data_IF_409306997219
#
_entry.id   IF_409306997219
#
_cell.length_a   1.000
_cell.length_b   1.000
_cell.length_c   1.000
_cell.angle_alpha   90.00
_cell.angle_beta   90.00
_cell.angle_gamma   90.00
#
_symmetry.space_group_name_H-M   'P 1'
#
loop_
_entity.id
_entity.type
_entity.pdbx_description
1 polymer ?
#
# COMPACT_ATOMS: atom_id res chain seq x y z
N UNK A 1 0.28 -12.08 12.01
CA UNK A 1 0.78 -10.69 12.69
C UNK A 1 -0.74 -10.75 14.12
N UNK A 2 0.22 -10.87 14.91
CA UNK A 2 -1.26 -11.23 15.86
C UNK A 2 -1.66 -9.34 16.10
N UNK A 3 -3.07 -9.43 15.61
CA UNK A 3 -3.73 -8.43 15.92
C UNK A 3 -3.43 -7.33 17.68
N UNK A 4 -2.90 -6.54 17.82
CA UNK A 4 -2.15 -6.00 18.53
C UNK A 4 -4.03 -5.39 19.63
N UNK A 5 -4.66 -5.66 20.25
CA UNK A 5 -5.65 -5.05 20.71
C UNK A 5 -5.36 -4.47 21.34
N UNK A 6 -6.11 -3.19 21.18
CA UNK A 6 -6.43 -1.93 21.93
C UNK A 6 -7.01 -2.19 23.48
N UNK A 7 -6.03 -1.72 24.18
CA UNK A 7 -6.14 -2.44 25.55
C UNK A 7 -7.15 -1.09 26.21
N UNK A 8 -8.10 -1.56 26.27
CA UNK A 8 -9.23 -1.08 27.09
C UNK A 8 -9.00 -0.58 28.94
N UNK A 9 -8.96 0.49 29.47
CA UNK A 9 -8.42 0.91 30.71
C UNK A 9 -9.36 0.02 31.39
N UNK A 10 -9.24 -0.52 32.98
CA UNK A 10 -9.67 -1.32 33.77
C UNK A 10 -10.62 -0.08 34.40
N UNK A 11 -11.95 -0.71 34.39
CA UNK A 11 -12.76 0.36 35.20
C UNK A 11 -12.56 0.35 36.76
N UNK A 12 -12.22 -0.52 37.13
CA UNK A 12 -11.74 0.01 38.81
C UNK A 12 -10.11 0.77 39.13
N UNK A 13 -9.20 0.76 38.00
CA UNK A 13 -8.40 1.90 38.03
C UNK A 13 -9.04 3.21 37.45
N UNK A 14 -9.96 3.53 36.71
CA UNK A 14 -10.83 4.70 36.63
C UNK A 14 -11.64 5.49 37.32
N UNK A 15 -12.05 4.85 38.19
CA UNK A 15 -12.60 5.16 39.01
C UNK A 15 -11.99 6.22 40.34
N UNK A 16 -11.97 4.45 41.35
CA UNK A 16 -10.50 5.54 42.60
C UNK A 16 -10.42 4.05 43.23
N UNK A 17 -9.18 3.66 42.69
CA UNK A 17 -8.70 2.23 42.75
C UNK A 17 -8.47 2.49 44.48
N UNK A 18 -7.70 3.20 45.32
CA UNK A 18 -7.98 3.06 46.42
C UNK A 18 -9.03 1.98 47.51
N UNK A 19 -9.68 2.87 47.20
CA UNK A 19 -11.54 1.89 47.48
C UNK A 19 -11.35 0.76 48.01
N UNK A 20 -10.92 0.08 46.12
CA UNK A 20 -10.97 -1.70 46.38
C UNK A 20 -10.17 -2.54 47.09
N UNK A 21 -8.83 -1.57 47.54
CA UNK A 21 -7.58 -1.95 47.93
C UNK A 21 -7.64 -1.49 49.91
N UNK A 22 -8.03 -0.75 50.49
CA UNK A 22 -8.39 0.18 51.82
C UNK A 22 -9.33 -0.79 52.98
N UNK A 23 -10.20 -1.86 52.38
CA UNK A 23 -11.08 -2.52 53.11
C UNK A 23 -10.59 -3.45 54.33
N UNK A 24 -9.77 -2.74 54.89
CA UNK A 24 -9.41 -3.42 56.61
C UNK A 24 -9.15 -2.27 57.33
N UNK A 25 -10.32 -1.17 57.08
CA UNK A 25 -9.97 -0.14 58.04
C UNK A 25 -11.39 -0.08 58.97
N UNK A 26 -11.26 0.26 59.91
CA UNK A 26 -12.82 0.39 61.15
C UNK A 26 -13.40 1.37 60.66
N UNK A 27 -13.66 1.56 58.98
CA UNK A 27 -14.72 2.69 58.49
C UNK A 27 -16.42 2.10 58.76
N UNK A 28 -17.25 2.75 58.99
CA UNK A 28 -18.52 2.62 58.50
C UNK A 28 -18.72 1.62 57.64
N UNK A 29 -19.19 0.50 57.47
CA UNK A 29 -19.21 -0.49 56.16
C UNK A 29 -20.34 0.06 55.25
N UNK A 30 -21.35 0.83 55.38
CA UNK A 30 -22.16 1.43 54.53
C UNK A 30 -21.31 2.04 53.48
N UNK A 31 -20.75 3.12 54.26
CA UNK A 31 -19.77 4.44 53.52
C UNK A 31 -19.19 3.76 52.60
N UNK A 32 -18.14 2.58 53.20
CA UNK A 32 -17.71 2.20 52.01
C UNK A 32 -18.13 1.15 51.00
N UNK A 33 -18.90 0.40 51.53
CA UNK A 33 -20.24 -0.12 49.69
C UNK A 33 -20.62 1.32 49.45
N UNK A 34 -20.84 2.04 49.66
CA UNK A 34 -21.49 3.29 49.02
C UNK A 34 -20.27 3.73 47.85
N UNK A 35 -19.32 3.95 48.70
CA UNK A 35 -17.99 4.66 48.04
C UNK A 35 -17.48 3.85 46.87
N UNK A 36 -17.58 2.37 46.78
CA UNK A 36 -17.51 1.61 46.02
C UNK A 36 -17.73 1.27 45.01
N UNK A 37 -19.67 1.48 44.95
CA UNK A 37 -20.25 1.46 44.22
C UNK A 37 -20.54 2.89 43.32
N UNK A 38 -20.36 3.68 43.60
CA UNK A 38 -19.93 5.03 42.88
C UNK A 38 -18.18 5.34 42.62
N UNK A 39 -17.65 4.85 43.09
CA UNK A 39 -16.61 4.61 42.05
C UNK A 39 -16.58 3.76 41.17
N UNK A 40 -16.97 2.30 41.40
CA UNK A 40 -17.35 0.85 40.07
C UNK A 40 -17.70 1.85 38.94
N UNK A 41 -19.44 3.17 39.47
CA UNK A 41 -20.24 3.80 38.67
C UNK A 41 -19.14 4.75 37.76
N UNK A 42 -18.42 5.25 38.66
CA UNK A 42 -17.89 6.17 37.84
C UNK A 42 -16.83 5.75 36.62
N UNK A 43 -16.00 4.68 37.10
CA UNK A 43 -14.87 3.77 36.26
C UNK A 43 -15.83 3.32 35.58
N UNK A 44 -17.14 2.75 34.92
CA UNK A 44 -17.33 2.32 34.03
C UNK A 44 -17.95 3.56 32.90
N UNK A 45 -18.11 4.73 33.37
CA UNK A 45 -18.72 6.00 33.10
C UNK A 45 -17.84 6.20 32.28
N UNK A 46 -16.22 6.43 32.85
CA UNK A 46 -15.01 6.97 32.08
C UNK A 46 -14.14 5.87 31.02
N UNK A 47 -14.47 4.76 31.27
CA UNK A 47 -14.30 3.04 29.82
C UNK A 47 -14.95 3.51 29.01
N UNK A 48 -16.32 3.70 29.33
CA UNK A 48 -17.08 4.39 27.61
C UNK A 48 -16.51 5.52 27.12
N UNK A 49 -16.42 6.27 27.89
CA UNK A 49 -15.19 7.56 27.14
C UNK A 49 -14.32 7.39 26.71
N UNK A 50 -13.42 6.00 27.05
CA UNK A 50 -11.96 6.30 26.35
C UNK A 50 -12.77 5.37 24.70
N UNK A 51 -13.61 4.62 24.95
CA UNK A 51 -14.17 3.89 24.32
C UNK A 51 -14.94 4.54 22.94
N UNK A 52 -15.07 5.64 23.28
CA UNK A 52 -16.16 6.37 22.22
C UNK A 52 -15.35 7.49 21.60
N UNK A 53 -14.06 7.52 22.41
CA UNK A 53 -13.21 8.60 21.92
C UNK A 53 -12.56 7.60 20.53
N UNK A 54 -11.83 6.46 21.27
CA UNK A 54 -11.26 5.50 20.58
C UNK A 54 -12.00 5.49 18.94
N UNK A 55 -13.79 5.12 18.84
CA UNK A 55 -14.48 4.80 18.12
C UNK A 55 -14.41 6.23 16.69
N UNK A 56 -14.26 7.41 17.66
CA UNK A 56 -14.33 8.51 16.86
C UNK A 56 -13.37 8.75 16.38
N UNK A 57 -11.79 8.10 16.22
CA UNK A 57 -10.93 7.82 15.56
C UNK A 57 -10.94 7.05 14.60
N UNK A 58 -11.32 6.01 14.64
CA UNK A 58 -11.88 4.95 13.93
C UNK A 58 -12.63 5.10 12.78
N UNK A 59 -14.09 5.99 12.94
CA UNK A 59 -14.66 6.42 12.34
C UNK A 59 -14.03 7.87 11.34
N UNK A 60 -13.33 8.44 12.15
CA UNK A 60 -12.65 9.41 11.44
C UNK A 60 -11.68 9.34 10.63
N UNK A 61 -10.87 8.62 10.41
CA UNK A 61 -9.97 7.24 9.65
C UNK A 61 -10.87 6.69 8.39
N UNK A 62 -11.87 6.28 8.89
CA UNK A 62 -12.55 5.65 7.66
C UNK A 62 -13.36 6.44 6.61
N UNK A 63 -13.77 7.58 7.29
CA UNK A 63 -14.41 8.86 6.60
C UNK A 63 -13.71 9.55 5.69
N UNK A 64 -12.54 9.94 6.01
CA UNK A 64 -11.44 10.00 4.94
C UNK A 64 -10.77 9.27 4.30
N UNK A 65 -11.16 7.91 4.18
CA UNK A 65 -11.01 7.34 3.03
C UNK A 65 -12.25 6.84 2.16
N UNK A 66 -13.04 6.99 2.49
CA UNK A 66 -14.32 6.89 1.80
C UNK A 66 -14.12 8.13 0.92
N UNK A 67 -14.10 9.72 1.57
CA UNK A 67 -13.99 10.67 1.12
C UNK A 67 -13.49 11.07 0.08
N UNK A 68 -12.20 10.68 -0.08
CA UNK A 68 -11.02 10.44 -0.86
C UNK A 68 -11.17 9.89 -2.16
N UNK A 69 -11.81 8.14 -1.79
CA UNK A 69 -12.09 7.21 -2.80
C UNK A 69 -13.38 8.00 -3.22
N UNK A 70 -14.33 8.32 -2.77
CA UNK A 70 -15.64 8.97 -3.58
C UNK A 70 -15.61 10.57 -4.51
N UNK A 71 -14.41 10.99 -4.35
CA UNK A 71 -13.92 12.02 -5.11
C UNK A 71 -13.18 11.84 -6.43
N UNK A 72 -12.01 10.51 -6.11
CA UNK A 72 -11.26 9.60 -6.91
C UNK A 72 -12.50 9.20 -8.10
N UNK A 73 -13.74 8.56 -7.63
CA UNK A 73 -14.49 7.93 -8.33
C UNK A 73 -15.46 8.75 -8.98
N UNK A 74 -15.80 10.03 -8.71
CA UNK A 74 -16.39 11.20 -9.41
C UNK A 74 -15.62 12.04 -10.18
N UNK A 75 -14.53 11.44 -10.39
CA UNK A 75 -13.43 11.95 -11.30
C UNK A 75 -13.38 11.30 -12.29
N UNK A 76 -13.40 9.86 -11.93
CA UNK A 76 -13.08 8.83 -13.03
C UNK A 76 -14.93 9.05 -13.97
N UNK A 77 -15.88 9.31 -13.19
CA UNK A 77 -17.19 9.30 -13.57
C UNK A 77 -17.30 9.97 -14.83
N UNK A 78 -16.67 11.35 -14.27
CA UNK A 78 -16.66 12.47 -15.34
C UNK A 78 -16.17 12.34 -16.69
N UNK A 79 -14.91 11.84 -16.16
CA UNK A 79 -13.85 11.35 -17.55
C UNK A 79 -14.24 10.15 -17.95
N UNK A 80 -15.32 9.23 -17.91
CA UNK A 80 -15.96 8.26 -18.65
C UNK A 80 -16.86 8.85 -19.60
N UNK A 81 -17.82 10.24 -18.69
CA UNK A 81 -18.22 10.84 -19.80
C UNK A 81 -18.13 11.57 -20.90
N UNK A 82 -17.06 12.11 -20.33
CA UNK A 82 -16.16 12.82 -21.75
C UNK A 82 -15.63 11.72 -22.92
N UNK A 83 -15.17 10.55 -22.44
CA UNK A 83 -14.77 9.40 -23.74
C UNK A 83 -16.36 8.91 -24.34
N UNK A 84 -17.08 8.95 -23.13
CA UNK A 84 -18.48 8.30 -24.20
C UNK A 84 -18.78 9.26 -25.11
N UNK A 85 -18.67 10.47 -24.68
CA UNK A 85 -19.45 12.23 -25.79
C UNK A 85 -18.19 11.31 -27.03
N UNK A 86 -17.06 11.65 -26.50
CA UNK A 86 -16.00 11.55 -27.57
C UNK A 86 -15.53 10.60 -28.70
N UNK A 87 -16.03 8.93 -28.56
CA UNK A 87 -16.46 7.81 -29.31
C UNK A 87 -17.11 8.32 -30.40
N UNK A 88 -18.22 8.70 -30.51
CA UNK A 88 -19.27 8.62 -31.87
C UNK A 88 -18.72 9.08 -33.07
N UNK A 89 -17.71 10.40 -32.77
CA UNK A 89 -16.70 11.18 -33.98
C UNK A 89 -15.77 10.56 -34.38
N UNK A 90 -15.15 9.82 -33.57
CA UNK A 90 -13.63 8.74 -33.38
C UNK A 90 -14.02 7.40 -34.12
N UNK A 91 -15.47 6.98 -34.01
CA UNK A 91 -15.85 5.55 -34.55
C UNK A 91 -15.90 5.85 -35.91
N UNK A 92 -16.43 6.95 -36.38
CA UNK A 92 -16.69 7.53 -37.66
C UNK A 92 -15.48 7.87 -38.51
N UNK A 93 -14.77 8.55 -38.12
CA UNK A 93 -13.16 8.92 -38.52
C UNK A 93 -12.90 7.53 -38.77
N UNK A 94 -12.68 6.60 -37.63
CA UNK A 94 -12.16 5.03 -38.41
C UNK A 94 -12.69 4.53 -39.06
N UNK A 95 -13.76 4.05 -39.03
CA UNK A 95 -14.48 3.38 -40.12
C UNK A 95 -14.61 4.08 -41.32
N UNK A 96 -14.44 5.71 -41.63
CA UNK A 96 -14.67 6.09 -42.99
C UNK A 96 -12.98 5.89 -43.66
N UNK A 97 -12.13 5.51 -42.76
CA UNK A 97 -11.01 5.10 -43.55
C UNK A 97 -11.12 3.78 -44.18
N UNK A 98 -10.41 3.50 -45.38
CA UNK A 98 -10.89 2.48 -46.30
C UNK A 98 -9.30 1.45 -46.54
N UNK A 99 -8.61 2.17 -45.75
CA UNK A 99 -7.02 0.84 -45.98
C UNK A 99 -6.25 1.51 -44.61
N UNK A 100 -5.83 0.21 -44.48
CA UNK A 100 -5.37 -0.01 -43.18
C UNK A 100 -3.82 0.58 -42.94
N UNK A 101 -3.44 0.75 -44.05
CA UNK A 101 -1.62 0.95 -44.52
C UNK A 101 -1.87 2.77 -43.35
N UNK A 102 -2.84 3.26 -43.24
CA UNK A 102 -2.92 5.01 -42.72
C UNK A 102 -2.76 4.72 -41.41
N UNK A 103 -2.89 3.90 -40.55
CA UNK A 103 -2.86 3.92 -39.36
C UNK A 103 -1.44 2.94 -38.66
N UNK A 104 -0.51 3.06 -39.92
CA UNK A 104 0.71 1.67 -40.13
C UNK A 104 1.84 3.36 -40.15
N UNK A 105 2.03 4.43 -40.73
CA UNK A 105 2.12 5.19 -40.84
C UNK A 105 2.15 6.67 -40.19
N UNK A 106 0.74 6.54 -39.67
CA UNK A 106 0.31 8.09 -38.81
C UNK A 106 1.26 7.50 -37.79
N UNK A 107 2.00 8.72 -37.20
CA UNK A 107 3.00 8.56 -36.07
C UNK A 107 1.75 8.46 -34.37
N UNK A 108 1.80 7.26 -34.09
CA UNK A 108 1.14 7.12 -32.31
C UNK A 108 1.68 7.75 -31.54
N UNK A 109 0.70 7.95 -30.60
CA UNK A 109 1.46 8.66 -29.43
C UNK A 109 1.62 7.28 -28.65
N UNK A 110 3.20 7.51 -27.86
CA UNK A 110 3.55 6.34 -26.78
C UNK A 110 2.55 6.31 -25.67
N UNK A 111 1.96 5.18 -25.63
CA UNK A 111 1.41 5.58 -24.03
C UNK A 111 2.05 4.22 -23.01
N UNK A 112 2.05 5.00 -21.97
CA UNK A 112 2.63 3.89 -20.91
C UNK A 112 1.67 4.21 -19.47
N UNK A 113 1.58 2.87 -18.77
CA UNK A 113 0.77 3.17 -17.59
C UNK A 113 1.61 3.45 -16.57
N UNK A 114 1.11 4.71 -15.71
CA UNK A 114 1.44 5.24 -14.57
C UNK A 114 1.41 3.99 -13.03
N UNK A 115 1.89 2.98 -13.23
CA UNK A 115 2.10 2.21 -12.20
C UNK A 115 2.97 2.10 -11.08
N UNK A 116 2.55 3.13 -9.95
CA UNK A 116 3.26 3.80 -8.92
C UNK A 116 3.66 2.12 -7.93
N UNK A 117 4.81 2.14 -7.52
CA UNK A 117 5.48 1.03 -6.51
C UNK A 117 5.29 1.57 -5.39
N UNK A 118 3.77 1.87 -4.50
CA UNK A 118 4.22 2.30 -3.29
C UNK A 118 5.24 1.42 -2.20
N UNK A 119 6.47 1.98 -1.32
CA UNK A 119 7.66 1.54 -0.67
C UNK A 119 7.47 2.58 0.44
N UNK A 120 8.36 1.53 1.39
CA UNK A 120 7.85 2.20 3.21
C UNK A 120 7.15 2.45 3.29
N UNK A 121 6.33 1.05 3.73
CA UNK A 121 4.94 0.97 4.50
C UNK A 121 4.81 1.52 5.56
N UNK A 122 6.07 1.27 6.47
CA UNK A 122 6.40 1.70 8.21
C UNK A 122 7.30 1.90 8.08
N UNK A 123 6.65 3.64 8.01
CA UNK A 123 7.52 5.10 8.51
C UNK A 123 7.10 5.45 9.92
N UNK A 124 7.49 6.16 11.15
CA UNK A 124 7.31 6.98 11.44
C UNK A 124 5.72 7.79 11.70
N UNK A 125 5.98 8.68 10.49
CA UNK A 125 5.58 9.83 10.26
C UNK A 125 3.90 9.19 9.81
N UNK A 126 3.91 8.20 9.27
CA UNK A 126 2.11 7.16 9.15
C UNK A 126 1.77 6.07 10.66
N UNK A 127 2.32 6.46 11.31
CA UNK A 127 2.08 5.56 12.69
C UNK A 127 0.89 6.25 12.77
N UNK A 128 -0.38 5.60 13.52
CA UNK A 128 -1.47 5.61 13.94
C UNK A 128 -1.34 6.26 15.36
N UNK A 129 -2.35 7.86 15.95
CA UNK A 129 -2.21 8.10 17.13
C UNK A 129 -1.78 7.21 18.07
N UNK A 130 -2.98 6.18 18.31
CA UNK A 130 -3.12 5.04 19.47
C UNK A 130 -1.79 4.31 19.78
N UNK A 131 -1.37 4.12 18.29
CA UNK A 131 0.64 3.78 18.75
C UNK A 131 1.40 4.91 19.78
N UNK A 132 1.47 5.92 18.84
CA UNK A 132 2.37 7.04 19.05
C UNK A 132 2.09 6.91 20.71
N UNK A 133 0.67 7.58 21.25
CA UNK A 133 0.30 7.80 22.59
C UNK A 133 1.45 6.69 23.69
N UNK A 134 1.13 5.72 23.33
CA UNK A 134 1.80 4.44 23.81
C UNK A 134 3.45 4.27 23.51
N UNK A 135 4.24 4.87 22.60
CA UNK A 135 5.37 5.58 22.43
C UNK A 135 6.12 6.76 23.04
N UNK A 136 5.15 7.29 23.19
CA UNK A 136 5.25 8.52 24.33
C UNK A 136 5.41 8.17 25.78
N UNK A 137 4.72 7.01 25.81
CA UNK A 137 4.93 6.77 27.37
C UNK A 137 6.04 5.84 27.60
N UNK A 138 6.54 5.44 26.68
CA UNK A 138 7.92 4.39 27.26
C UNK A 138 9.10 5.47 27.23
N UNK A 139 10.30 4.89 27.93
CA UNK A 139 10.92 5.47 28.07
C UNK A 139 12.02 6.08 27.09
N UNK A 140 12.35 7.57 26.79
CA UNK A 140 13.52 7.79 26.11
C UNK A 140 14.95 6.69 25.96
N UNK A 141 15.47 6.59 25.37
CA UNK A 141 17.12 5.99 25.10
C UNK A 141 17.95 6.86 26.41
N UNK A 142 18.93 6.26 26.90
CA UNK A 142 19.88 6.31 27.79
C UNK A 142 20.85 7.98 26.79
N UNK A 143 21.18 9.05 27.66
CA UNK A 143 21.52 10.43 26.75
C UNK A 143 22.83 9.52 26.94
N UNK A 144 23.32 8.76 25.27
CA UNK A 144 24.59 8.31 25.08
C UNK A 144 24.96 9.26 24.10
N UNK A 145 24.20 10.73 24.20
CA UNK A 145 25.22 11.60 23.13
C UNK A 145 26.25 12.46 23.96
N UNK A 146 25.77 12.21 25.31
CA UNK A 146 26.61 12.85 25.84
C UNK A 146 28.36 12.68 26.06
N UNK A 147 28.14 11.08 25.46
CA UNK A 147 29.79 10.44 25.06
C UNK A 147 30.10 10.38 23.58
N UNK A 148 29.57 10.99 22.92
CA UNK A 148 29.82 10.97 21.28
C UNK A 148 31.10 11.65 21.70
N UNK A 149 31.12 12.56 22.19
CA UNK A 149 32.52 13.69 22.03
C UNK A 149 34.24 12.58 22.50
N UNK A 150 33.58 11.73 23.04
CA UNK A 150 35.08 10.44 23.21
C UNK A 150 34.42 9.18 22.29
N UNK A 151 33.85 9.29 21.71
CA UNK A 151 33.93 8.18 20.12
C UNK A 151 34.67 8.77 18.86
N UNK A 152 35.19 7.92 18.23
CA UNK A 152 35.88 7.90 17.11
C UNK A 152 34.82 7.99 15.83
N UNK A 153 33.80 7.89 16.03
CA UNK A 153 32.38 7.67 15.41
C UNK A 153 31.73 9.23 14.84
N UNK A 154 31.84 10.25 15.97
CA UNK A 154 31.51 11.08 15.75
C UNK A 154 29.64 11.47 16.33
N UNK A 155 29.09 12.60 16.49
CA UNK A 155 28.06 12.99 16.76
C UNK A 155 26.94 11.57 16.61
N UNK A 156 26.15 11.07 17.51
CA UNK A 156 25.08 10.33 17.53
C UNK A 156 25.79 8.47 17.19
N UNK A 157 26.99 8.56 17.36
CA UNK A 157 27.73 7.37 16.97
C UNK A 157 27.40 6.36 18.36
N UNK A 158 27.70 6.79 19.60
CA UNK A 158 27.20 6.05 20.85
C UNK A 158 25.82 5.05 20.49
N UNK A 159 24.97 6.23 20.00
CA UNK A 159 23.36 6.22 20.31
C UNK A 159 22.81 4.78 18.98
N UNK A 160 23.64 4.94 18.08
CA UNK A 160 24.13 3.75 16.79
C UNK A 160 24.12 2.72 16.99
N UNK A 161 25.37 2.81 18.19
CA UNK A 161 25.91 1.60 18.70
C UNK A 161 24.70 0.49 19.87
N UNK A 162 24.43 1.42 20.26
CA UNK A 162 22.76 0.80 21.57
C UNK A 162 21.64 0.61 20.81
N UNK A 163 21.24 1.62 19.65
CA UNK A 163 20.37 1.34 18.65
C UNK A 163 20.05 2.10 17.19
N UNK A 164 20.32 0.82 16.62
CA UNK A 164 20.19 1.67 15.05
C UNK A 164 19.16 0.69 13.99
N UNK A 165 17.94 1.86 14.03
CA UNK A 165 16.86 1.53 13.03
C UNK A 165 17.17 1.30 11.49
N UNK A 166 18.03 1.81 10.69
CA UNK A 166 19.08 1.22 9.51
C UNK A 166 19.75 -0.01 9.43
N UNK A 167 20.09 -0.45 10.52
CA UNK A 167 20.83 -1.62 10.58
C UNK A 167 20.10 -2.81 9.60
N UNK A 168 19.28 -3.06 9.40
CA UNK A 168 18.10 -4.10 8.49
C UNK A 168 18.14 -3.57 7.26
N UNK A 169 18.10 -2.43 7.17
CA UNK A 169 18.34 -2.10 5.30
C UNK A 169 19.81 -2.08 4.84
N UNK A 170 20.53 -1.90 6.14
CA UNK A 170 22.13 -1.82 5.39
C UNK A 170 22.41 -3.64 5.08
N UNK A 171 22.00 -4.51 5.82
CA UNK A 171 22.31 -5.40 6.07
C UNK A 171 21.79 -6.72 4.95
N UNK A 172 19.92 -6.36 4.38
CA UNK A 172 19.74 -6.35 3.79
C UNK A 172 20.05 -6.24 2.16
N UNK A 173 20.58 -4.81 1.92
CA UNK A 173 21.00 -4.21 0.93
C UNK A 173 22.33 -5.32 0.65
N UNK A 174 23.31 -5.59 1.32
CA UNK A 174 24.68 -6.43 1.12
C UNK A 174 24.25 -7.57 0.63
N UNK A 175 22.96 -8.57 1.29
CA UNK A 175 23.00 -9.77 0.46
C UNK A 175 22.00 -9.81 -0.74
N UNK A 176 21.96 -8.65 -1.48
CA UNK A 176 21.60 -9.40 -2.60
C UNK A 176 22.61 -8.53 -4.15
N UNK A 177 23.92 -8.42 -3.36
CA UNK A 177 25.29 -7.64 -4.24
C UNK A 177 25.95 -9.00 -4.47
N UNK A 178 26.22 -10.15 -3.55
CA UNK A 178 27.07 -11.31 -4.23
C UNK A 178 26.44 -12.17 -5.06
N UNK A 179 25.38 -11.78 -5.56
CA UNK A 179 24.78 -12.84 -6.87
C UNK A 179 25.20 -12.03 -8.49
N UNK A 180 25.05 -10.31 -8.38
CA UNK A 180 25.16 -10.00 -9.36
C UNK A 180 26.88 -9.75 -10.01
N UNK A 181 27.28 -10.20 -9.56
CA UNK A 181 28.60 -10.25 -9.71
C UNK A 181 29.63 -11.91 -10.39
N UNK A 182 28.24 -12.99 -10.57
CA UNK A 182 28.88 -14.25 -11.16
C UNK A 182 28.27 -14.37 -12.52
N UNK A 183 27.83 -13.39 -13.51
CA UNK A 183 27.61 -13.33 -14.84
C UNK A 183 28.60 -12.78 -15.69
N UNK A 184 29.86 -13.33 -15.54
CA UNK A 184 31.53 -13.03 -16.82
C UNK A 184 30.48 -13.17 -17.61
N UNK A 185 30.04 -12.29 -19.18
CA UNK A 185 30.86 -12.11 -20.39
C UNK A 185 30.86 -13.15 -20.66
N UNK A 186 30.60 -13.92 -22.00
CA UNK A 186 30.60 -14.84 -22.77
C UNK A 186 29.65 -14.28 -23.49
N UNK A 187 29.98 -13.80 -24.95
CA UNK A 187 29.47 -13.81 -25.92
C UNK A 187 29.30 -12.26 -27.06
N UNK A 188 30.65 -12.21 -27.40
CA UNK A 188 31.30 -11.63 -28.44
C UNK A 188 31.53 -12.21 -29.28
N UNK A 189 30.74 -12.33 -30.83
CA UNK A 189 30.99 -13.18 -32.09
C UNK A 189 31.89 -12.47 -32.80
N UNK A 190 33.47 -13.07 -32.74
CA UNK A 190 34.65 -12.63 -33.20
C UNK A 190 34.27 -12.70 -35.11
N UNK A 191 33.30 -12.07 -35.56
CA UNK A 191 33.46 -11.94 -37.26
C UNK A 191 35.09 -12.36 -37.84
N UNK A 192 35.03 -13.51 -38.19
CA UNK A 192 36.04 -13.70 -39.01
C UNK A 192 35.74 -13.12 -40.70
N UNK A 193 36.07 -12.69 -41.45
CA UNK A 193 36.21 -12.31 -43.01
C UNK A 193 37.20 -13.18 -43.39
N UNK A 194 37.26 -14.25 -44.35
CA UNK A 194 37.43 -14.59 -45.76
C UNK A 194 36.71 -16.06 -46.46
N UNK A 195 36.80 -16.45 -47.55
CA UNK A 195 36.61 -15.37 -48.63
C UNK A 195 36.14 -17.09 -49.74
N UNK A 196 35.29 -16.59 -50.50
CA UNK A 196 34.85 -17.31 -52.08
C UNK A 196 35.63 -18.63 -52.12
N UNK A 197 34.46 -19.55 -52.53
CA UNK A 197 34.14 -20.34 -54.01
C UNK A 197 32.60 -21.03 -53.60
N UNK A 198 31.82 -21.38 -54.32
CA UNK A 198 31.86 -21.98 -56.06
C UNK A 198 30.43 -22.12 -56.33
N UNK A 199 29.97 -21.30 -57.51
CA UNK A 199 28.74 -21.79 -58.46
C UNK A 199 28.25 -23.40 -58.30
N UNK A 200 27.20 -23.77 -58.83
CA UNK A 200 26.54 -23.77 -59.68
C UNK A 200 24.65 -24.48 -59.59
N UNK A 201 23.63 -23.76 -59.76
CA UNK A 201 22.76 -23.83 -60.14
C UNK A 201 21.74 -25.66 -59.85
N UNK A 202 20.24 -25.31 -59.41
CA UNK A 202 19.22 -26.26 -59.58
C UNK A 202 18.08 -26.04 -58.76
N UNK A 203 17.00 -25.74 -58.99
CA UNK A 203 15.38 -25.61 -58.97
C UNK A 203 15.04 -25.85 -57.52
N UNK A 204 13.85 -25.33 -57.34
CA UNK A 204 12.33 -24.88 -56.58
C UNK A 204 12.00 -25.75 -55.79
N UNK A 205 11.74 -26.05 -54.26
CA UNK A 205 11.17 -26.37 -53.35
C UNK A 205 9.99 -25.29 -52.97
N UNK A 206 8.76 -24.97 -52.37
CA UNK A 206 7.91 -24.25 -51.72
C UNK A 206 8.00 -25.25 -50.34
N UNK A 207 8.21 -24.50 -49.35
CA UNK A 207 7.01 -24.88 -48.37
C UNK A 207 7.42 -23.43 -47.16
N UNK A 208 6.60 -22.83 -46.70
CA UNK A 208 6.16 -22.15 -45.58
C UNK A 208 6.61 -22.71 -44.30
N UNK A 209 7.23 -21.64 -43.26
CA UNK A 209 6.50 -22.29 -42.02
C UNK A 209 7.20 -20.57 -41.53
N UNK A 210 6.31 -20.23 -40.61
CA UNK A 210 6.26 -19.21 -39.71
C UNK A 210 6.08 -19.92 -38.13
N UNK A 211 6.38 -20.45 -37.09
CA UNK A 211 5.71 -19.98 -35.74
C UNK A 211 6.53 -19.92 -34.69
N UNK A 212 6.85 -18.57 -33.95
CA UNK A 212 6.88 -18.55 -32.75
C UNK A 212 7.40 -19.29 -31.59
N UNK A 213 7.77 -18.94 -30.59
CA UNK A 213 6.78 -18.25 -29.55
C UNK A 213 7.78 -17.44 -28.78
N UNK A 214 6.49 -16.76 -27.51
CA UNK A 214 6.36 -16.30 -26.56
C UNK A 214 4.96 -15.42 -26.45
N UNK A 215 4.01 -15.27 -26.35
CA UNK A 215 3.48 -16.67 -24.78
C UNK A 215 2.30 -15.97 -23.84
N UNK A 216 1.59 -15.55 -24.92
CA UNK A 216 0.08 -14.91 -23.77
C UNK A 216 -1.22 -15.51 -24.45
N UNK A 217 -2.04 -15.37 -23.48
CA UNK A 217 -2.70 -16.04 -23.96
C UNK A 217 -4.37 -15.21 -24.27
N UNK A 218 -5.42 -15.39 -25.31
CA UNK A 218 -6.36 -14.90 -25.35
C UNK A 218 -7.73 -14.55 -25.19
N UNK A 219 -8.38 -14.24 -24.18
CA UNK A 219 -9.26 -14.55 -23.18
C UNK A 219 -10.51 -14.03 -24.83
N UNK A 220 -11.16 -14.76 -25.07
CA UNK A 220 -12.36 -14.79 -25.73
C UNK A 220 -13.41 -13.68 -24.79
N UNK A 221 -13.98 -12.61 -25.50
CA UNK A 221 -15.14 -11.88 -24.60
C UNK A 221 -16.45 -12.49 -25.62
N UNK A 222 -16.75 -13.55 -25.34
CA UNK A 222 -18.54 -13.73 -25.53
C UNK A 222 -19.05 -12.16 -25.99
N UNK A 223 -19.64 -11.61 -27.07
CA UNK A 223 -20.47 -10.86 -27.22
C UNK A 223 -22.19 -11.45 -26.64
N UNK A 224 -22.03 -10.82 -25.07
CA UNK A 224 -23.23 -11.52 -24.69
C UNK A 224 -23.64 -10.11 -24.09
N UNK A 225 -24.79 -9.44 -24.57
CA UNK A 225 -25.20 -8.47 -24.61
C UNK A 225 -25.73 -8.05 -23.19
N UNK A 226 -25.67 -6.70 -22.73
CA UNK A 226 -25.81 -6.30 -21.07
C UNK A 226 -26.75 -5.07 -20.87
N UNK A 227 -28.14 -5.04 -21.75
CA UNK A 227 -29.10 -4.42 -21.55
C UNK A 227 -29.94 -4.71 -20.43
N UNK A 228 -29.69 -4.84 -19.46
CA UNK A 228 -30.55 -5.10 -18.57
C UNK A 228 -30.23 -4.84 -17.10
N UNK A 229 -28.91 -4.05 -16.69
CA UNK A 229 -28.54 -3.84 -15.75
C UNK A 229 -28.76 -2.07 -16.01
N UNK A 230 -28.83 -1.74 -16.73
CA UNK A 230 -28.90 0.04 -16.96
C UNK A 230 -30.43 0.32 -16.71
N UNK A 231 -31.81 -0.29 -16.79
CA UNK A 231 -32.99 -0.10 -16.54
C UNK A 231 -33.05 0.08 -14.82
N UNK A 232 -32.04 -0.68 -13.77
CA UNK A 232 -32.27 -0.51 -12.61
C UNK A 232 -31.76 0.64 -11.63
N UNK A 233 -31.36 1.09 -11.92
CA UNK A 233 -30.79 2.42 -11.66
C UNK A 233 -31.70 4.07 -11.54
N UNK A 234 -32.88 3.22 -12.61
CA UNK A 234 -33.52 4.64 -13.42
C UNK A 234 -34.82 4.57 -11.82
N UNK A 235 -34.85 3.83 -11.01
CA UNK A 235 -36.67 3.60 -10.17
C UNK A 235 -35.83 3.94 -8.79
N UNK A 236 -35.11 4.32 -8.64
CA UNK A 236 -34.32 5.01 -6.97
C UNK A 236 -34.62 6.09 -7.40
N UNK A 237 -35.34 6.73 -7.70
CA UNK A 237 -35.29 8.41 -7.52
C UNK A 237 -36.83 8.85 -7.80
N UNK A 238 -37.49 8.38 -6.44
CA UNK A 238 -38.77 9.23 -6.12
C UNK A 238 -37.99 9.31 -4.80
#
# INVERSE_FOLDING_TARGET
MPLVRFEVRNEYGLGQGELYREGNREEDSKAVLDGVAVAGLVGILRQLGDLAEFAAEVFHGLQERVMSTASRSHKLMVRVQSIEAALPPLEKAVLAQTSHIHFAYTPGSEWHPCIQNEQNHFIYNDLPQFIMDSYEECRDPPRLHLLDKFDTGGPGSCLKRYSDPSYFRRVSGNVTEPDAEKLPKDKRPKKSKKKRSSQRNGDVAHYALMSNHSGSLPLQLVMGRPLLLIRLLQLTRR
#
